data_IF_791373926857
#
_entry.id   IF_791373926857
#
_cell.length_a   1.000
_cell.length_b   1.000
_cell.length_c   1.000
_cell.angle_alpha   90.00
_cell.angle_beta   90.00
_cell.angle_gamma   90.00
#
_symmetry.space_group_name_H-M   'P 1'
#
loop_
_entity.id
_entity.type
_entity.pdbx_description
1 polymer ?
#
# COMPACT_ATOMS: atom_id res chain seq x y z
N UNK A 1 -13.86 38.32 4.04
CA UNK A 1 -13.70 38.40 5.12
C UNK A 1 -12.87 36.61 5.43
N UNK A 2 -11.70 37.37 5.36
CA UNK A 2 -10.40 36.07 5.00
C UNK A 2 -10.25 35.39 6.12
N UNK A 3 -10.15 34.44 6.80
CA UNK A 3 -9.72 32.89 7.74
C UNK A 3 -8.50 32.95 7.31
N UNK A 4 -7.59 33.04 7.85
CA UNK A 4 -6.19 32.31 7.99
C UNK A 4 -6.13 31.00 8.16
N UNK A 5 -5.80 30.12 7.27
CA UNK A 5 -5.79 28.71 7.70
C UNK A 5 -4.47 28.90 8.10
N UNK A 6 -4.76 27.75 9.38
CA UNK A 6 -3.44 27.21 10.08
C UNK A 6 -2.82 26.07 9.12
N UNK A 7 -1.74 26.16 8.84
CA UNK A 7 -1.49 25.12 7.58
C UNK A 7 -1.03 24.05 8.34
N UNK A 8 -1.48 23.11 8.17
CA UNK A 8 -0.39 21.77 8.24
C UNK A 8 1.44 21.62 8.18
N UNK A 9 1.64 20.92 9.50
CA UNK A 9 3.16 20.88 9.80
C UNK A 9 3.78 20.16 9.17
N UNK A 10 4.39 20.60 7.81
CA UNK A 10 5.49 19.19 6.89
C UNK A 10 6.34 17.99 8.20
N UNK A 11 5.99 16.75 7.63
CA UNK A 11 6.69 15.75 8.43
C UNK A 11 8.34 16.20 8.21
N UNK A 12 8.89 15.52 9.50
CA UNK A 12 9.93 15.81 9.70
C UNK A 12 10.71 17.39 10.01
N UNK A 13 9.59 18.42 9.98
CA UNK A 13 9.75 19.39 10.32
C UNK A 13 9.97 19.74 11.96
N UNK A 14 11.44 19.46 12.51
CA UNK A 14 12.20 19.38 13.53
C UNK A 14 11.76 20.97 14.06
N UNK A 15 11.63 21.29 15.27
CA UNK A 15 11.37 22.58 16.09
C UNK A 15 12.87 22.88 15.50
N UNK A 16 13.15 23.85 14.90
CA UNK A 16 13.90 24.89 14.48
C UNK A 16 15.43 23.96 14.72
N UNK A 17 15.98 23.46 13.90
CA UNK A 17 17.37 23.31 13.67
C UNK A 17 17.79 23.14 11.92
N UNK A 18 18.62 24.31 11.65
CA UNK A 18 18.64 24.93 10.26
C UNK A 18 20.08 24.16 9.59
N UNK A 19 19.69 23.62 8.54
CA UNK A 19 20.23 23.32 7.66
C UNK A 19 20.10 22.78 6.03
N UNK A 20 19.64 23.63 5.52
CA UNK A 20 19.40 23.67 3.67
C UNK A 20 20.87 23.83 3.14
N UNK A 21 21.66 23.21 2.67
CA UNK A 21 22.53 23.45 1.58
C UNK A 21 21.91 22.96 -0.16
N UNK A 22 22.31 24.44 -0.56
CA UNK A 22 22.05 24.79 -1.78
C UNK A 22 23.37 24.60 -3.31
N UNK A 23 23.05 23.95 -3.83
CA UNK A 23 24.46 23.85 -4.75
C UNK A 23 24.82 24.87 -5.62
N UNK A 24 26.60 24.19 -5.16
CA UNK A 24 27.48 25.70 -6.18
C UNK A 24 27.43 25.27 -7.84
N UNK A 25 27.64 26.89 -8.20
CA UNK A 25 27.93 27.06 -9.87
C UNK A 25 29.17 25.76 -10.31
N UNK A 26 29.15 25.61 -11.72
CA UNK A 26 30.45 25.84 -12.28
C UNK A 26 30.73 26.89 -13.14
N UNK A 27 32.33 26.76 -13.10
CA UNK A 27 33.04 27.40 -13.69
C UNK A 27 34.06 26.56 -14.13
N UNK A 28 34.14 26.77 -15.58
CA UNK A 28 35.15 26.54 -16.88
C UNK A 28 36.52 26.87 -16.33
N UNK A 29 37.66 26.28 -16.50
CA UNK A 29 39.02 27.05 -17.32
C UNK A 29 39.57 26.06 -18.22
N UNK A 30 39.96 26.60 -19.42
CA UNK A 30 40.31 26.02 -20.43
C UNK A 30 41.90 26.05 -20.51
N UNK A 31 42.77 25.16 -20.71
CA UNK A 31 44.06 25.05 -21.86
C UNK A 31 44.44 24.10 -21.83
N UNK A 32 44.38 23.22 -22.62
CA UNK A 32 45.83 23.10 -24.32
C UNK A 32 47.34 22.95 -23.69
N UNK A 33 47.33 21.55 -23.91
CA UNK A 33 47.82 21.28 -25.67
C UNK A 33 49.26 21.10 -25.23
N UNK A 34 50.18 19.94 -25.06
CA UNK A 34 51.43 19.32 -25.94
C UNK A 34 51.98 18.06 -25.62
N UNK A 35 51.69 16.91 -26.51
CA UNK A 35 52.24 15.94 -26.33
C UNK A 35 53.70 16.02 -26.96
N UNK A 36 54.90 15.62 -26.66
CA UNK A 36 55.23 14.27 -27.77
C UNK A 36 55.89 12.84 -27.44
N UNK A 37 55.61 11.75 -28.11
CA UNK A 37 55.70 10.43 -28.32
C UNK A 37 57.56 10.60 -28.95
N UNK A 38 57.69 9.18 -29.52
CA UNK A 38 58.30 7.97 -28.79
C UNK A 38 59.57 7.56 -28.78
N UNK A 39 60.08 6.36 -27.85
CA UNK A 39 61.30 5.83 -27.91
C UNK A 39 61.25 4.17 -27.73
N UNK A 40 61.56 3.48 -28.30
CA UNK A 40 61.72 1.88 -28.65
C UNK A 40 62.51 0.93 -27.55
N UNK A 41 62.00 -0.10 -27.71
CA UNK A 41 63.02 -1.46 -27.56
C UNK A 41 63.01 -2.38 -25.65
N UNK A 42 62.36 -3.28 -25.88
CA UNK A 42 63.13 -4.20 -25.60
C UNK A 42 62.11 -5.87 -24.90
N UNK A 43 62.41 -7.00 -25.38
CA UNK A 43 61.77 -8.09 -24.78
C UNK A 43 61.88 -8.53 -23.72
N UNK A 44 61.44 -9.53 -22.98
CA UNK A 44 61.48 -10.92 -22.26
C UNK A 44 61.08 -11.51 -21.33
N UNK A 45 60.51 -12.48 -22.00
CA UNK A 45 59.25 -13.60 -21.63
C UNK A 45 59.24 -14.00 -20.29
N UNK A 46 58.23 -14.21 -19.07
CA UNK A 46 57.99 -15.87 -18.75
C UNK A 46 56.82 -15.68 -17.79
N UNK A 47 56.22 -16.58 -17.35
CA UNK A 47 54.88 -16.94 -17.00
C UNK A 47 55.10 -17.16 -15.12
N UNK A 48 54.23 -17.16 -14.21
CA UNK A 48 53.22 -18.00 -13.93
C UNK A 48 52.68 -17.28 -12.66
N UNK A 49 51.05 -17.55 -12.37
CA UNK A 49 49.95 -18.12 -11.40
C UNK A 49 49.54 -16.53 -10.01
N UNK A 50 48.64 -16.76 -9.96
CA UNK A 50 48.52 -16.07 -8.47
C UNK A 50 48.80 -16.10 -7.33
N UNK A 51 48.77 -15.16 -6.56
CA UNK A 51 48.80 -15.47 -5.12
C UNK A 51 48.40 -13.79 -4.19
N UNK A 52 46.90 -14.18 -3.59
CA UNK A 52 46.10 -13.14 -2.83
C UNK A 52 46.76 -13.08 -1.42
N UNK A 53 46.98 -11.73 -1.49
CA UNK A 53 47.88 -11.39 0.38
C UNK A 53 46.80 -9.97 0.71
N UNK A 54 45.90 -10.18 2.08
CA UNK A 54 45.40 -9.11 2.41
C UNK A 54 46.23 -7.85 3.57
N UNK A 55 46.04 -6.22 3.12
CA UNK A 55 46.53 -5.63 4.20
C UNK A 55 45.91 -4.70 4.98
N UNK A 56 45.83 -4.46 5.87
CA UNK A 56 45.32 -4.24 7.06
C UNK A 56 46.01 -2.50 7.19
N UNK A 57 45.01 -1.93 7.53
CA UNK A 57 44.80 -0.69 7.72
C UNK A 57 45.33 0.18 9.56
N UNK A 58 45.90 1.15 9.84
CA UNK A 58 45.37 1.45 11.96
C UNK A 58 44.97 2.54 11.34
N UNK A 59 44.57 2.83 12.74
CA UNK A 59 43.56 3.62 13.38
C UNK A 59 44.11 4.74 13.77
N UNK A 60 44.12 6.15 13.64
CA UNK A 60 44.17 7.28 14.17
C UNK A 60 43.30 8.05 15.14
N UNK A 61 43.77 8.18 16.58
CA UNK A 61 42.76 8.79 17.73
C UNK A 61 42.53 10.34 17.53
N UNK A 62 41.49 11.00 18.01
CA UNK A 62 40.99 11.52 18.13
C UNK A 62 41.84 12.97 19.44
N UNK A 63 42.04 13.84 19.61
CA UNK A 63 42.14 14.79 20.95
C UNK A 63 41.49 15.71 20.80
N UNK A 64 40.73 16.36 22.13
CA UNK A 64 39.62 17.23 22.68
C UNK A 64 39.79 18.44 22.24
N UNK A 65 39.10 19.27 22.31
CA UNK A 65 39.19 21.12 21.65
C UNK A 65 38.34 21.50 23.39
N UNK A 66 38.78 22.55 23.44
CA UNK A 66 38.56 23.46 24.89
C UNK A 66 37.52 24.28 24.86
N UNK A 67 36.36 24.71 25.52
CA UNK A 67 35.63 25.50 25.67
C UNK A 67 36.09 26.76 25.70
N UNK A 68 35.37 28.06 25.27
CA UNK A 68 35.65 29.64 25.02
C UNK A 68 34.08 30.35 25.02
N UNK A 69 34.04 31.39 25.88
CA UNK A 69 33.04 31.91 26.69
C UNK A 69 31.81 32.66 26.38
N UNK A 70 30.78 33.59 27.33
CA UNK A 70 29.52 33.52 26.29
C UNK A 70 29.71 35.48 25.84
N UNK A 71 28.82 35.58 24.94
CA UNK A 71 28.23 36.79 24.56
C UNK A 71 26.75 37.10 24.80
N UNK A 72 26.98 37.79 26.03
CA UNK A 72 25.47 39.06 26.20
C UNK A 72 24.94 39.73 24.96
N UNK A 73 23.79 39.53 24.89
CA UNK A 73 23.01 40.79 24.84
C UNK A 73 22.22 40.58 22.89
N UNK A 74 21.32 40.62 22.80
CA UNK A 74 19.76 42.09 22.86
C UNK A 74 18.66 41.48 23.29
N UNK A 75 17.88 41.80 23.68
CA UNK A 75 16.75 41.42 23.98
C UNK A 75 15.37 42.00 23.12
N UNK A 76 14.65 41.27 22.64
CA UNK A 76 13.22 41.44 22.17
C UNK A 76 12.15 40.42 22.54
N UNK A 77 11.29 41.12 23.70
CA UNK A 77 10.23 40.65 24.16
C UNK A 77 9.06 39.43 23.14
N UNK A 78 8.89 38.40 24.09
CA UNK A 78 7.54 38.03 23.74
C UNK A 78 6.90 37.72 24.77
N UNK A 79 6.34 38.85 25.43
CA UNK A 79 4.95 38.34 26.42
C UNK A 79 4.14 37.49 25.91
N UNK A 80 4.34 35.79 26.96
CA UNK A 80 2.95 35.49 26.65
C UNK A 80 1.71 36.80 27.54
N UNK A 81 0.96 36.11 26.61
CA UNK A 81 -0.48 36.83 26.71
C UNK A 81 -1.69 36.03 27.23
N UNK A 82 -1.47 35.35 28.16
CA UNK A 82 -2.49 34.73 28.81
C UNK A 82 -4.19 34.73 27.91
N UNK A 83 -4.37 32.99 28.38
CA UNK A 83 -5.61 32.26 28.16
C UNK A 83 -6.76 33.26 28.09
N UNK A 84 -7.73 32.91 26.73
CA UNK A 84 -9.09 33.38 27.11
C UNK A 84 -9.70 31.97 25.91
N UNK A 85 -11.32 31.30 26.27
CA UNK A 85 -11.46 30.36 26.63
C UNK A 85 -11.95 29.97 25.22
N UNK A 86 -12.46 28.34 25.07
CA UNK A 86 -12.65 27.69 24.13
C UNK A 86 -14.45 27.91 24.37
N UNK A 87 -15.15 27.31 23.35
CA UNK A 87 -16.88 27.66 23.18
C UNK A 87 -17.12 27.05 24.55
N UNK A 88 -18.12 27.33 25.38
CA UNK A 88 -18.55 26.80 26.06
C UNK A 88 -19.43 25.25 25.71
N UNK A 89 -19.24 24.46 25.50
CA UNK A 89 -19.30 22.85 25.07
C UNK A 89 -20.50 22.63 26.78
N UNK A 90 -21.94 22.47 26.82
CA UNK A 90 -22.80 22.02 27.51
C UNK A 90 -22.34 20.95 28.50
N UNK A 91 -22.46 20.99 29.72
CA UNK A 91 -21.49 20.05 31.10
C UNK A 91 -22.24 18.33 30.89
N UNK A 92 -21.16 17.30 30.03
CA UNK A 92 -21.89 16.23 30.15
C UNK A 92 -21.68 15.94 31.17
N UNK A 93 -22.86 15.87 31.59
CA UNK A 93 -23.41 14.62 33.02
C UNK A 93 -23.34 13.27 32.68
N UNK A 94 -22.33 13.22 32.62
CA UNK A 94 -21.69 11.68 33.11
C UNK A 94 -20.59 11.71 32.82
N UNK A 95 -19.43 11.20 33.81
CA UNK A 95 -17.94 10.70 33.99
C UNK A 95 -17.71 9.89 32.73
N UNK A 96 -17.03 9.15 32.38
CA UNK A 96 -16.16 8.47 32.09
C UNK A 96 -16.63 6.65 32.44
N UNK A 97 -16.79 7.03 34.22
CA UNK A 97 -17.49 5.66 34.61
C UNK A 97 -18.92 5.37 34.46
N UNK A 98 -19.81 6.07 34.40
CA UNK A 98 -20.85 6.50 34.36
C UNK A 98 -21.46 5.51 32.52
N UNK A 99 -20.81 6.09 31.78
CA UNK A 99 -20.96 4.83 30.68
C UNK A 99 -20.75 3.33 30.74
N UNK A 100 -19.36 3.23 31.60
CA UNK A 100 -19.20 1.97 32.55
C UNK A 100 -20.12 1.02 32.61
N UNK A 101 -20.51 1.50 33.40
CA UNK A 101 -22.07 1.04 34.33
C UNK A 101 -23.13 1.08 33.30
N UNK A 102 -23.86 1.26 32.60
CA UNK A 102 -24.67 1.51 31.93
C UNK A 102 -24.64 0.41 31.00
N UNK A 103 -23.06 0.54 29.98
CA UNK A 103 -23.01 -0.71 28.86
C UNK A 103 -23.00 -1.86 29.46
N UNK A 104 -22.42 -2.21 31.21
CA UNK A 104 -22.49 -3.50 31.91
C UNK A 104 -24.14 -3.50 31.80
N UNK A 105 -25.19 -2.92 32.48
CA UNK A 105 -26.46 -3.23 32.53
C UNK A 105 -26.87 -3.82 31.01
N UNK A 106 -26.90 -2.77 30.04
CA UNK A 106 -27.39 -3.03 28.86
C UNK A 106 -27.37 -4.69 28.62
N UNK A 107 -25.23 -5.06 29.25
CA UNK A 107 -25.13 -6.43 28.56
C UNK A 107 -25.42 -7.28 29.59
N UNK A 108 -25.62 -7.19 30.46
CA UNK A 108 -26.34 -8.07 31.33
C UNK A 108 -27.56 -8.13 31.50
N UNK A 109 -28.55 -7.17 31.08
CA UNK A 109 -29.65 -7.37 30.46
C UNK A 109 -30.02 -8.05 29.41
N UNK A 110 -28.99 -8.26 28.63
CA UNK A 110 -28.75 -8.72 26.74
C UNK A 110 -28.77 -10.53 27.45
N UNK A 111 -27.56 -10.84 28.10
CA UNK A 111 -27.63 -12.17 28.77
C UNK A 111 -28.75 -12.90 29.61
N UNK A 112 -29.32 -12.27 30.01
CA UNK A 112 -30.77 -12.60 30.79
C UNK A 112 -31.77 -12.72 29.58
N UNK A 113 -31.91 -11.98 28.60
CA UNK A 113 -33.05 -12.01 27.63
C UNK A 113 -32.44 -13.52 26.47
N UNK A 114 -31.22 -13.74 26.25
CA UNK A 114 -30.60 -14.71 25.76
C UNK A 114 -30.73 -15.89 26.59
N UNK A 115 -30.40 -16.06 27.60
CA UNK A 115 -30.71 -17.22 28.54
C UNK A 115 -32.17 -17.55 28.96
N UNK A 116 -33.26 -16.48 28.43
CA UNK A 116 -34.64 -17.05 28.80
C UNK A 116 -34.92 -17.45 27.30
N UNK A 117 -34.20 -17.68 26.13
CA UNK A 117 -34.86 -17.79 24.94
C UNK A 117 -33.96 -19.30 24.73
N UNK A 118 -33.05 -19.43 25.29
CA UNK A 118 -32.34 -20.92 24.96
C UNK A 118 -33.01 -21.83 26.57
N UNK A 119 -33.84 -21.23 27.36
CA UNK A 119 -34.32 -22.02 28.20
C UNK A 119 -36.18 -22.38 27.69
N UNK A 120 -36.29 -21.22 26.54
CA UNK A 120 -37.84 -21.24 25.89
C UNK A 120 -37.54 -21.98 25.08
N UNK A 121 -36.71 -22.69 24.23
CA UNK A 121 -35.93 -23.31 23.23
C UNK A 121 -35.96 -24.92 23.89
N UNK A 122 -35.47 -24.82 25.00
CA UNK A 122 -35.38 -26.33 25.47
C UNK A 122 -37.02 -26.72 26.09
N UNK A 123 -37.32 -26.08 26.36
CA UNK A 123 -38.83 -26.37 26.75
C UNK A 123 -39.49 -26.88 25.93
N UNK A 124 -39.89 -26.31 24.76
CA UNK A 124 -40.22 -26.73 23.57
C UNK A 124 -39.50 -28.13 23.11
N UNK A 125 -38.33 -28.43 23.00
CA UNK A 125 -37.95 -29.60 22.85
C UNK A 125 -38.03 -30.85 23.59
N UNK A 126 -39.07 -30.76 24.81
CA UNK A 126 -39.51 -31.72 25.22
C UNK A 126 -41.07 -32.20 25.43
N UNK A 127 -41.67 -31.96 24.33
CA UNK A 127 -42.76 -32.53 23.97
C UNK A 127 -42.57 -32.42 22.54
N UNK A 128 -42.64 -34.27 22.79
CA UNK A 128 -42.60 -34.87 21.47
C UNK A 128 -41.97 -35.99 21.10
N UNK A 129 -42.06 -37.34 22.60
CA UNK A 129 -42.12 -38.95 22.00
C UNK A 129 -43.35 -39.12 21.51
N UNK A 130 -43.32 -40.20 20.23
CA UNK A 130 -45.05 -41.05 19.42
C UNK A 130 -44.33 -41.66 18.54
N UNK A 131 -43.80 -43.27 18.64
CA UNK A 131 -43.64 -44.37 18.01
C UNK A 131 -43.99 -44.46 16.35
N UNK A 132 -43.30 -44.88 15.85
CA UNK A 132 -43.70 -45.59 14.38
C UNK A 132 -42.69 -45.87 13.13
N UNK A 133 -42.63 -47.57 13.49
CA UNK A 133 -41.80 -48.63 12.87
C UNK A 133 -42.46 -48.71 11.36
N UNK A 134 -41.29 -48.64 10.51
CA UNK A 134 -41.60 -49.83 9.29
C UNK A 134 -41.29 -49.37 7.79
N UNK A 135 -39.70 -49.63 7.17
CA UNK A 135 -39.65 -50.55 5.68
C UNK A 135 -40.16 -49.40 4.47
N UNK A 136 -39.15 -49.44 3.76
CA UNK A 136 -39.24 -49.42 2.05
C UNK A 136 -38.35 -48.45 1.09
N UNK A 137 -37.53 -48.63 0.58
CA UNK A 137 -36.60 -48.12 -0.72
C UNK A 137 -37.62 -47.09 -1.59
N UNK A 138 -37.23 -46.40 -2.62
CA UNK A 138 -36.33 -45.95 -3.02
C UNK A 138 -36.35 -44.43 -2.93
N UNK A 139 -35.22 -43.93 -2.76
CA UNK A 139 -34.62 -42.68 -2.65
C UNK A 139 -35.31 -41.82 -4.27
N UNK A 140 -35.96 -40.53 -4.05
CA UNK A 140 -35.99 -39.16 -4.82
C UNK A 140 -35.48 -38.06 -4.29
N UNK A 141 -34.90 -37.50 -5.34
CA UNK A 141 -34.27 -35.68 -5.24
C UNK A 141 -34.03 -35.13 -3.79
N UNK A 142 -33.30 -34.62 -3.71
CA UNK A 142 -32.99 -33.71 -1.93
C UNK A 142 -33.44 -32.52 -2.74
N UNK A 143 -33.91 -31.39 -1.70
CA UNK A 143 -34.26 -30.08 -2.03
C UNK A 143 -33.02 -29.56 -1.57
N UNK A 144 -33.02 -28.40 -2.60
CA UNK A 144 -32.02 -27.29 -2.81
C UNK A 144 -32.34 -26.70 -1.15
N UNK A 145 -31.02 -26.53 -0.46
CA UNK A 145 -31.19 -25.33 0.41
C UNK A 145 -31.49 -23.95 0.14
N UNK A 146 -33.29 -24.13 0.63
CA UNK A 146 -33.46 -22.40 0.26
C UNK A 146 -32.86 -21.53 1.11
N UNK A 147 -31.70 -20.51 0.38
CA UNK A 147 -31.09 -19.48 1.41
C UNK A 147 -32.70 -18.38 1.67
N UNK A 148 -32.79 -18.47 2.76
CA UNK A 148 -33.46 -17.27 3.64
C UNK A 148 -33.08 -15.98 3.33
N UNK A 149 -33.30 -15.25 2.41
CA UNK A 149 -33.07 -14.00 2.23
C UNK A 149 -33.33 -12.80 3.25
N UNK A 150 -31.91 -12.66 3.43
CA UNK A 150 -32.15 -11.12 4.34
C UNK A 150 -31.93 -10.18 3.21
N UNK A 151 -33.29 -9.40 3.07
CA UNK A 151 -33.26 -8.69 2.44
C UNK A 151 -32.40 -7.29 2.67
N UNK A 152 -31.54 -7.53 2.56
CA UNK A 152 -30.33 -6.20 2.45
C UNK A 152 -31.58 -5.11 1.59
N UNK A 153 -32.16 -4.01 2.44
CA UNK A 153 -32.78 -3.03 2.19
C UNK A 153 -31.61 -2.20 1.59
N UNK A 154 -32.01 -1.85 -0.12
CA UNK A 154 -30.99 -1.65 -0.89
C UNK A 154 -30.45 0.23 -0.32
N UNK A 155 -29.03 0.33 0.01
CA UNK A 155 -28.48 1.13 0.18
C UNK A 155 -29.46 2.46 -1.01
N UNK A 156 -29.85 3.87 -0.32
CA UNK A 156 -30.17 4.73 -1.38
C UNK A 156 -29.62 5.43 -2.65
N UNK A 157 -30.26 4.44 -3.37
CA UNK A 157 -29.45 5.19 -5.10
C UNK A 157 -29.53 6.62 -5.03
N UNK A 158 -28.77 7.42 -4.49
CA UNK A 158 -28.17 8.33 -4.94
C UNK A 158 -28.25 8.38 -6.22
N UNK A 159 -29.33 9.30 -6.48
CA UNK A 159 -29.74 9.79 -8.26
C UNK A 159 -27.73 10.49 -8.94
N UNK A 160 -27.28 10.27 -10.14
CA UNK A 160 -26.26 10.84 -10.34
C UNK A 160 -26.07 11.83 -10.69
N UNK A 161 -25.46 13.11 -9.73
CA UNK A 161 -25.30 14.61 -9.66
C UNK A 161 -26.38 15.33 -8.86
N UNK A 162 -27.03 14.53 -7.95
CA UNK A 162 -27.46 15.15 -6.70
C UNK A 162 -26.46 14.74 -5.40
N UNK A 163 -25.44 14.70 -5.48
CA UNK A 163 -24.44 14.99 -4.62
C UNK A 163 -24.38 16.69 -4.70
N UNK A 164 -23.54 17.45 -4.08
CA UNK A 164 -22.55 18.75 -3.92
C UNK A 164 -21.79 18.76 -4.54
N UNK A 165 -21.00 17.37 -4.76
CA UNK A 165 -19.20 16.90 -5.57
C UNK A 165 -19.36 16.94 -6.93
N UNK A 166 -18.43 17.90 -7.08
CA UNK A 166 -18.30 18.37 -8.77
C UNK A 166 -16.80 17.96 -8.93
N UNK A 167 -15.91 17.51 -8.27
CA UNK A 167 -14.41 17.00 -8.44
C UNK A 167 -14.33 15.98 -7.61
N UNK A 168 -13.68 14.77 -8.08
CA UNK A 168 -13.10 13.93 -7.48
C UNK A 168 -11.95 13.54 -7.88
N UNK A 169 -11.07 13.34 -6.63
CA UNK A 169 -9.64 13.91 -6.62
C UNK A 169 -8.94 12.28 -6.24
N UNK A 170 -8.31 10.94 -7.25
CA UNK A 170 -8.20 10.10 -6.68
C UNK A 170 -6.47 10.40 -6.49
N UNK A 171 -5.80 10.45 -5.69
CA UNK A 171 -4.24 10.40 -5.28
C UNK A 171 -3.97 8.76 -4.70
N UNK A 172 -3.14 7.73 -5.92
CA UNK A 172 -3.03 6.83 -5.85
C UNK A 172 -1.53 6.48 -5.16
N UNK A 173 -1.49 6.03 -4.28
CA UNK A 173 -0.20 5.80 -3.59
C UNK A 173 0.61 4.10 -3.35
N UNK A 174 1.42 4.29 -3.24
CA UNK A 174 2.41 2.80 -3.00
C UNK A 174 3.12 2.40 -1.48
N UNK A 175 3.57 1.87 -1.37
CA UNK A 175 3.62 0.52 -1.18
C UNK A 175 2.99 -0.20 0.42
N UNK A 176 2.00 0.58 0.79
CA UNK A 176 1.73 0.06 2.43
C UNK A 176 0.30 -0.45 3.11
N UNK A 177 0.58 -0.99 3.97
CA UNK A 177 -0.88 -1.71 4.36
C UNK A 177 -1.43 -1.13 5.53
N UNK A 178 -2.84 -0.84 5.68
CA UNK A 178 -3.48 -0.22 6.57
C UNK A 178 -2.58 -0.32 7.56
N UNK A 179 -2.32 -1.72 8.13
CA UNK A 179 -1.66 -1.69 9.69
C UNK A 179 -0.40 -0.71 9.68
N UNK A 180 0.41 -0.56 8.42
CA UNK A 180 1.71 -0.25 8.45
C UNK A 180 1.42 1.62 8.61
N UNK A 181 0.34 1.98 8.26
CA UNK A 181 -0.02 3.32 8.54
C UNK A 181 -1.23 4.03 9.62
N UNK A 182 -1.59 2.84 9.86
CA UNK A 182 -3.28 2.83 10.94
C UNK A 182 -3.20 1.76 11.91
N UNK A 183 -2.14 1.19 12.14
CA UNK A 183 -2.32 -0.05 12.87
C UNK A 183 -2.84 0.14 14.47
N UNK A 184 -2.30 1.18 14.64
CA UNK A 184 -2.82 2.31 16.30
C UNK A 184 -3.64 2.94 16.65
N UNK A 185 -4.07 3.64 15.13
CA UNK A 185 -5.20 4.59 14.98
C UNK A 185 -6.50 4.66 15.64
N UNK A 186 -6.49 5.07 16.84
CA UNK A 186 -8.36 5.23 17.88
C UNK A 186 -9.25 4.71 17.21
N UNK A 187 -9.76 3.65 17.78
CA UNK A 187 -11.08 2.95 16.72
C UNK A 187 -11.27 2.42 15.44
N UNK A 188 -9.90 2.81 14.72
CA UNK A 188 -9.46 1.46 14.13
C UNK A 188 -9.56 0.45 13.85
N UNK A 189 -10.00 -0.61 13.14
CA UNK A 189 -9.69 -2.49 13.22
C UNK A 189 -8.18 -2.25 13.09
N UNK A 190 -7.30 -2.13 13.42
CA UNK A 190 -5.89 -2.11 13.43
C UNK A 190 -5.60 -3.74 14.00
N UNK A 191 -3.92 -3.90 13.75
CA UNK A 191 -3.11 -5.12 14.81
C UNK A 191 -2.12 -4.48 14.96
N UNK A 192 -1.96 -4.79 16.70
CA UNK A 192 -1.09 -4.41 17.33
C UNK A 192 0.20 -5.52 17.07
N UNK A 193 -0.29 -6.80 16.50
CA UNK A 193 1.05 -8.06 16.57
C UNK A 193 0.34 -9.10 15.14
N UNK A 194 1.28 -9.97 14.84
CA UNK A 194 0.84 -10.47 13.36
C UNK A 194 1.23 -12.06 14.00
N UNK A 195 1.15 -13.24 13.59
CA UNK A 195 1.66 -14.41 13.41
C UNK A 195 2.50 -14.66 12.14
N UNK A 196 3.89 -15.42 12.78
CA UNK A 196 4.80 -16.12 11.86
C UNK A 196 4.52 -17.49 11.67
N UNK A 197 4.93 -17.99 10.79
CA UNK A 197 5.49 -19.47 9.98
C UNK A 197 6.82 -19.80 10.41
N UNK A 198 6.78 -21.19 10.84
CA UNK A 198 8.43 -22.21 10.78
C UNK A 198 8.41 -22.58 9.86
N UNK A 199 8.96 -22.94 8.70
CA UNK A 199 9.01 -24.04 7.82
C UNK A 199 10.21 -24.63 8.12
N UNK A 200 10.59 -26.13 8.15
CA UNK A 200 11.61 -27.15 7.73
C UNK A 200 11.51 -28.26 6.97
N UNK A 201 12.22 -28.67 6.50
CA UNK A 201 12.32 -30.28 5.91
C UNK A 201 11.04 -30.92 5.97
N UNK A 202 10.68 -30.99 7.60
CA UNK A 202 9.41 -31.77 7.84
C UNK A 202 8.65 -31.10 7.37
N UNK A 203 8.23 -29.77 7.10
CA UNK A 203 6.95 -29.17 6.61
C UNK A 203 6.83 -27.63 7.57
N UNK A 204 5.89 -27.26 7.42
CA UNK A 204 5.52 -25.59 7.88
C UNK A 204 4.55 -25.41 9.14
N UNK A 205 4.95 -25.09 9.96
CA UNK A 205 4.05 -24.93 11.12
C UNK A 205 3.73 -23.41 11.91
N UNK A 206 2.49 -23.16 12.37
CA UNK A 206 2.36 -21.77 13.18
C UNK A 206 3.82 -21.42 13.83
N UNK A 207 4.59 -20.57 14.25
CA UNK A 207 5.54 -19.85 14.30
C UNK A 207 4.31 -19.17 15.75
N UNK A 208 5.56 -17.93 16.79
CA UNK A 208 5.19 -17.10 17.42
C UNK A 208 4.64 -15.95 17.24
N UNK A 209 3.47 -15.42 18.04
CA UNK A 209 2.90 -14.05 17.25
C UNK A 209 3.64 -13.03 17.90
N UNK A 210 4.50 -12.16 16.60
CA UNK A 210 5.31 -10.85 16.70
C UNK A 210 4.64 -9.77 16.38
N UNK A 211 5.33 -9.01 18.15
CA UNK A 211 4.62 -7.60 18.11
C UNK A 211 4.88 -6.60 17.10
N UNK A 212 3.84 -5.72 16.78
CA UNK A 212 4.32 -4.66 15.61
C UNK A 212 5.50 -4.00 15.85
N UNK A 213 6.23 -3.67 15.30
CA UNK A 213 7.37 -2.27 16.02
C UNK A 213 7.13 -0.80 14.56
N UNK A 214 7.48 -0.01 15.67
CA UNK A 214 7.51 1.48 15.21
C UNK A 214 8.59 1.18 13.93
N UNK A 215 8.02 1.66 12.68
CA UNK A 215 8.40 1.70 11.32
C UNK A 215 9.66 2.73 11.30
N UNK A 216 10.16 2.12 10.59
CA UNK A 216 11.39 4.13 10.25
C UNK A 216 10.88 4.75 8.67
N UNK A 217 11.53 5.52 9.07
CA UNK A 217 10.58 6.69 7.53
C UNK A 217 11.61 6.02 6.44
N UNK A 218 12.43 5.87 6.20
CA UNK A 218 13.26 5.44 5.06
C UNK A 218 13.35 3.89 5.48
N UNK A 219 12.67 2.69 4.66
CA UNK A 219 12.77 1.18 4.70
C UNK A 219 13.59 0.57 3.97
N UNK A 220 14.69 0.04 4.44
CA UNK A 220 15.83 -0.59 4.09
C UNK A 220 15.70 -1.28 2.49
N UNK A 221 14.79 -1.94 2.57
CA UNK A 221 14.36 -2.61 1.48
C UNK A 221 12.89 -2.82 1.15
N UNK A 222 12.86 -2.94 0.02
CA UNK A 222 11.14 -3.49 -0.44
C UNK A 222 10.70 -4.89 0.27
N UNK A 223 9.79 -4.76 0.40
CA UNK A 223 9.06 -6.32 0.63
C UNK A 223 8.73 -6.55 -0.95
N UNK A 224 8.25 -8.13 -0.78
CA UNK A 224 8.11 -8.74 -2.27
C UNK A 224 6.72 -8.68 -1.80
N UNK A 225 5.67 -8.36 -3.16
CA UNK A 225 4.07 -7.69 -3.25
C UNK A 225 3.85 -8.73 -4.61
N UNK A 226 4.40 -10.13 -5.00
CA UNK A 226 3.95 -10.70 -5.60
C UNK A 226 2.34 -11.29 -5.35
N UNK A 227 1.49 -11.78 -6.29
CA UNK A 227 0.55 -12.36 -6.40
C UNK A 227 0.82 -13.80 -5.28
N UNK A 228 1.85 -14.79 -5.49
CA UNK A 228 2.03 -15.59 -4.99
C UNK A 228 2.49 -15.77 -3.97
N UNK A 229 3.40 -14.59 -4.08
CA UNK A 229 3.75 -14.10 -2.27
C UNK A 229 2.69 -13.76 -0.98
N UNK A 230 1.67 -12.97 -1.81
CA UNK A 230 0.52 -12.42 -0.68
C UNK A 230 -0.30 -14.17 -0.12
N UNK A 231 -0.44 -15.11 -1.51
CA UNK A 231 -0.96 -16.11 -0.88
C UNK A 231 0.06 -16.52 0.32
N UNK A 232 1.19 -17.25 -0.17
CA UNK A 232 2.09 -17.36 1.26
C UNK A 232 1.57 -16.62 2.29
N UNK A 233 1.42 -15.57 2.77
CA UNK A 233 1.52 -14.28 3.69
C UNK A 233 0.40 -14.60 4.20
N UNK A 234 -1.32 -14.82 3.67
CA UNK A 234 -2.21 -14.85 3.82
C UNK A 234 -2.51 -16.49 4.69
N UNK A 235 -1.93 -17.03 3.73
CA UNK A 235 -2.04 -18.66 4.42
C UNK A 235 -3.23 -19.05 4.98
N UNK A 236 -4.32 -19.19 3.53
CA UNK A 236 -5.32 -19.52 3.90
C UNK A 236 -6.30 -18.94 4.87
N UNK A 237 -5.86 -17.84 5.10
CA UNK A 237 -6.67 -16.78 6.30
C UNK A 237 -5.77 -16.74 7.89
N UNK A 238 -4.96 -17.69 7.61
CA UNK A 238 -4.33 -17.72 9.04
C UNK A 238 -3.09 -16.68 8.92
N UNK A 239 -2.92 -15.68 8.58
CA UNK A 239 -2.65 -14.32 8.48
C UNK A 239 -0.72 -14.50 8.81
N UNK A 240 0.10 -15.50 8.76
CA UNK A 240 1.27 -15.76 9.47
C UNK A 240 2.50 -16.08 8.99
N UNK A 241 1.97 -15.42 7.47
CA UNK A 241 3.04 -16.08 6.79
C UNK A 241 4.23 -15.17 6.13
N UNK A 242 4.00 -14.18 6.78
CA UNK A 242 4.85 -12.43 6.39
C UNK A 242 6.00 -12.72 6.53
N UNK A 243 6.23 -13.13 7.12
CA UNK A 243 8.16 -13.74 7.81
C UNK A 243 8.79 -14.90 6.47
N UNK A 244 7.83 -15.03 5.56
CA UNK A 244 8.24 -16.47 4.97
C UNK A 244 7.76 -16.46 3.75
N UNK A 245 7.38 -14.88 2.85
CA UNK A 245 7.08 -14.89 1.52
C UNK A 245 7.51 -15.52 0.10
N UNK A 246 8.66 -16.24 0.37
CA UNK A 246 9.34 -16.99 -0.65
C UNK A 246 8.46 -18.50 -0.49
N UNK A 247 7.94 -19.10 0.46
CA UNK A 247 7.80 -20.13 0.50
C UNK A 247 8.76 -21.30 0.35
N UNK A 248 8.53 -22.17 0.20
CA UNK A 248 9.82 -23.47 -0.08
C UNK A 248 11.07 -23.28 -1.07
N UNK A 249 10.78 -21.92 -2.00
CA UNK A 249 12.17 -21.44 -2.87
C UNK A 249 13.35 -21.32 -1.87
N UNK A 250 14.74 -22.11 -2.43
CA UNK A 250 15.74 -22.12 -1.49
C UNK A 250 16.15 -20.60 -1.95
N UNK A 251 16.66 -19.88 -1.39
CA UNK A 251 17.39 -18.16 -1.10
C UNK A 251 18.63 -18.11 -0.60
N UNK A 252 19.27 -17.07 -1.22
CA UNK A 252 20.11 -16.56 -0.62
C UNK A 252 19.66 -15.60 0.79
N UNK A 253 20.62 -15.60 1.68
CA UNK A 253 20.30 -14.69 2.97
C UNK A 253 19.66 -13.17 2.63
N UNK A 254 20.20 -12.41 1.59
CA UNK A 254 20.26 -10.83 1.38
C UNK A 254 18.86 -11.29 0.63
N UNK A 255 18.62 -12.18 -0.44
CA UNK A 255 17.34 -12.16 -1.06
C UNK A 255 15.97 -12.72 0.23
N UNK A 256 16.26 -13.39 0.99
CA UNK A 256 15.29 -13.41 2.10
C UNK A 256 14.80 -12.21 2.78
N UNK A 257 15.23 -11.39 2.97
CA UNK A 257 15.49 -10.46 3.54
C UNK A 257 13.83 -9.66 2.57
N UNK A 258 13.83 -9.34 1.32
CA UNK A 258 12.81 -9.22 0.52
C UNK A 258 11.60 -10.07 0.92
N UNK A 259 11.57 -11.01 1.22
CA UNK A 259 10.60 -12.08 1.56
C UNK A 259 10.19 -11.97 2.82
N UNK A 260 10.79 -10.80 3.58
CA UNK A 260 9.89 -10.73 5.32
C UNK A 260 10.42 -11.66 6.40
N UNK A 261 12.15 -12.43 6.23
CA UNK A 261 12.74 -12.76 7.06
C UNK A 261 13.50 -12.34 8.10
N UNK A 262 13.27 -10.86 7.75
CA UNK A 262 14.05 -9.89 8.88
C UNK A 262 12.73 -9.21 9.79
N UNK A 263 11.64 -9.09 9.27
CA UNK A 263 10.38 -8.99 10.48
C UNK A 263 10.09 -7.44 9.64
N UNK A 264 10.26 -7.06 8.63
CA UNK A 264 10.38 -5.60 8.05
C UNK A 264 8.56 -5.41 7.78
N UNK A 265 8.08 -6.09 7.18
CA UNK A 265 6.32 -6.71 7.28
C UNK A 265 5.92 -6.10 8.78
N UNK A 266 6.60 -6.39 9.89
CA UNK A 266 5.88 -6.30 11.33
C UNK A 266 5.84 -5.24 11.75
N UNK A 267 5.47 -3.46 11.15
CA UNK A 267 6.36 -2.44 11.42
C UNK A 267 4.92 -1.37 11.15
N UNK A 268 4.83 -0.40 11.80
CA UNK A 268 4.02 0.59 12.03
C UNK A 268 4.34 1.56 11.91
N UNK A 269 3.66 3.13 11.76
CA UNK A 269 3.87 4.09 11.90
C UNK A 269 2.68 4.82 12.67
N UNK A 270 2.94 5.69 13.55
CA UNK A 270 1.97 6.11 14.78
C UNK A 270 2.16 7.69 14.51
N UNK A 271 1.26 8.67 15.15
CA UNK A 271 0.97 10.15 14.88
C UNK A 271 2.58 10.68 14.84
N UNK A 272 3.30 9.94 15.20
CA UNK A 272 4.59 11.25 15.29
C UNK A 272 5.33 10.97 13.69
N UNK A 273 5.17 9.17 13.75
CA UNK A 273 5.88 9.10 12.28
C UNK A 273 5.01 9.39 11.48
N UNK A 274 3.51 9.76 10.93
CA UNK A 274 2.70 10.26 9.77
C UNK A 274 2.07 11.15 10.32
N UNK A 275 2.50 12.39 11.02
CA UNK A 275 1.11 13.25 11.56
C UNK A 275 0.13 14.13 10.72
N UNK A 276 0.88 14.28 9.57
CA UNK A 276 -0.64 14.78 8.68
C UNK A 276 -1.42 13.55 7.87
N UNK A 277 -1.04 12.62 7.60
CA UNK A 277 -2.14 11.56 7.46
C UNK A 277 -3.05 11.00 8.80
N UNK A 278 -2.44 11.23 9.90
CA UNK A 278 -3.40 10.88 11.42
C UNK A 278 -4.00 12.10 11.21
N UNK A 279 -4.01 13.38 10.99
CA UNK A 279 -4.09 15.06 10.62
C UNK A 279 -5.46 14.47 10.11
N UNK A 280 -5.58 13.81 8.99
CA UNK A 280 -6.45 14.04 8.07
C UNK A 280 -7.87 12.38 8.14
N UNK A 281 -7.12 12.19 8.92
CA UNK A 281 -7.46 10.77 9.59
C UNK A 281 -9.27 11.46 10.80
N UNK A 282 -7.98 12.30 11.46
CA UNK A 282 -8.95 12.90 12.63
C UNK A 282 -10.20 14.06 11.99
N UNK A 283 -9.85 14.53 10.72
CA UNK A 283 -10.65 15.49 10.97
C UNK A 283 -11.77 14.87 9.01
N UNK A 284 -11.05 14.09 8.67
CA UNK A 284 -11.95 13.51 7.27
C UNK A 284 -12.24 12.05 7.81
N UNK A 285 -12.58 11.07 6.72
CA UNK A 285 -13.07 9.60 7.16
C UNK A 285 -12.06 9.07 6.84
N UNK A 286 -11.62 7.53 7.70
CA UNK A 286 -10.28 6.96 7.43
C UNK A 286 -11.23 5.38 7.35
N UNK A 287 -11.41 4.84 5.88
CA UNK A 287 -11.54 3.70 6.25
C UNK A 287 -10.50 2.61 6.49
N UNK A 288 -11.21 1.96 7.42
CA UNK A 288 -10.46 0.51 7.84
C UNK A 288 -10.88 -1.23 7.04
N UNK A 289 -11.64 -0.70 6.30
CA UNK A 289 -12.33 -1.98 6.14
C UNK A 289 -12.11 -2.00 4.39
N UNK A 290 -11.20 -1.34 4.06
CA UNK A 290 -10.76 -1.01 2.72
C UNK A 290 -9.83 -1.74 1.95
N UNK A 291 -9.79 -2.83 1.09
CA UNK A 291 -9.07 -3.94 0.78
C UNK A 291 -8.84 -4.07 -0.59
N UNK A 292 -7.65 -4.36 -0.81
CA UNK A 292 -6.81 -4.40 -2.74
C UNK A 292 -7.79 -5.41 -3.02
N UNK A 293 -7.80 -5.09 -4.75
CA UNK A 293 -9.24 -5.58 -5.44
C UNK A 293 -8.53 -7.49 -6.04
N UNK A 294 -7.20 -7.36 -5.58
CA UNK A 294 -6.85 -8.66 -5.98
C UNK A 294 -5.68 -8.51 -5.15
N UNK A 295 -5.31 -9.79 -5.40
CA UNK A 295 -3.43 -10.19 -4.69
C UNK A 295 -2.25 -9.62 -5.52
N UNK A 296 -1.44 -9.28 -5.27
CA UNK A 296 -0.67 -8.94 -6.30
C UNK A 296 0.12 -7.18 -6.56
N UNK A 297 0.88 -7.04 -7.28
CA UNK A 297 1.96 -5.66 -7.07
C UNK A 297 0.54 -4.66 -7.35
N UNK A 298 1.84 -3.31 -7.85
CA UNK A 298 1.53 -2.08 -8.40
C UNK A 298 0.56 -2.29 -9.55
N UNK A 299 1.44 -2.97 -10.71
CA UNK A 299 0.61 -2.50 -12.09
C UNK A 299 -1.04 -3.05 -12.65
N UNK A 300 -1.59 -4.76 -11.53
CA UNK A 300 -2.86 -4.88 -11.41
C UNK A 300 -3.85 -4.08 -10.89
N UNK A 301 -3.33 -3.48 -9.89
CA UNK A 301 -4.01 -2.83 -8.67
C UNK A 301 -4.45 -1.39 -9.65
N UNK A 302 -2.85 -0.76 -10.15
CA UNK A 302 -3.24 0.54 -11.64
C UNK A 302 -4.56 0.27 -12.33
N UNK A 303 -4.89 -0.88 -13.00
CA UNK A 303 -5.29 -0.97 -13.79
C UNK A 303 -6.96 -1.24 -13.14
N UNK A 304 -7.16 -1.73 -11.91
CA UNK A 304 -8.50 -1.66 -11.27
C UNK A 304 -8.55 -0.58 -11.11
N UNK A 305 -7.84 0.16 -10.44
CA UNK A 305 -8.20 1.35 -10.34
C UNK A 305 -8.63 2.67 -11.42
N UNK A 306 -8.52 2.47 -12.67
CA UNK A 306 -8.68 2.51 -13.56
C UNK A 306 -10.52 1.63 -14.57
N UNK A 307 -10.06 0.83 -14.28
CA UNK A 307 -11.10 -0.19 -15.32
C UNK A 307 -11.59 -1.64 -14.14
N UNK A 308 -11.42 -1.21 -13.18
CA UNK A 308 -12.13 -2.11 -12.10
C UNK A 308 -12.31 -4.02 -12.41
N UNK A 309 -10.78 -3.63 -13.49
CA UNK A 309 -10.06 -5.31 -13.69
C UNK A 309 -8.96 -4.97 -14.53
N UNK A 310 -8.11 -6.19 -14.21
CA UNK A 310 -6.94 -6.43 -14.68
C UNK A 310 -6.54 -7.00 -15.47
N UNK A 311 -7.41 -7.64 -16.15
CA UNK A 311 -7.11 -8.73 -17.82
C UNK A 311 -6.50 -9.91 -17.44
N UNK A 312 -6.94 -9.88 -16.21
CA UNK A 312 -6.59 -11.36 -15.31
C UNK A 312 -5.02 -11.44 -15.48
N UNK A 313 -4.50 -10.14 -15.01
CA UNK A 313 -2.77 -9.73 -15.11
C UNK A 313 -2.67 -10.32 -13.42
N UNK A 314 -1.43 -10.52 -12.99
CA UNK A 314 -1.47 -11.22 -11.73
C UNK A 314 0.07 -10.46 -11.42
N UNK A 315 1.28 -10.32 -12.14
CA UNK A 315 2.11 -9.91 -11.79
C UNK A 315 2.69 -8.05 -12.73
N UNK A 316 3.72 -7.74 -11.82
CA UNK A 316 4.56 -6.56 -12.79
C UNK A 316 4.69 -6.88 -13.95
N UNK A 317 4.60 -5.72 -15.01
CA UNK A 317 6.32 -6.20 -16.07
C UNK A 317 7.38 -6.76 -15.84
N UNK A 318 7.62 -7.64 -16.96
CA UNK A 318 9.19 -7.92 -17.22
C UNK A 318 10.25 -7.16 -16.91
N UNK A 319 10.11 -5.65 -17.56
CA UNK A 319 11.32 -5.23 -17.67
C UNK A 319 11.35 -3.59 -16.37
N UNK A 320 12.55 -3.01 -15.99
CA UNK A 320 12.03 -1.88 -15.83
C UNK A 320 11.43 -0.50 -16.74
N UNK A 321 11.38 0.51 -15.74
CA UNK A 321 11.05 1.80 -16.31
C UNK A 321 12.32 2.31 -17.18
N UNK A 322 12.15 2.56 -18.74
CA UNK A 322 12.49 3.00 -19.36
C UNK A 322 11.80 4.03 -20.68
N UNK A 323 12.98 4.91 -21.73
CA UNK A 323 11.65 5.44 -22.62
C UNK A 323 11.44 4.54 -23.43
N UNK A 324 9.68 5.07 -23.74
CA UNK A 324 9.09 4.13 -24.99
C UNK A 324 8.79 2.75 -24.33
N UNK A 325 8.07 2.68 -23.47
CA UNK A 325 7.41 1.64 -22.06
C UNK A 325 6.33 1.11 -22.81
N UNK A 326 5.26 0.13 -22.24
CA UNK A 326 4.20 -0.67 -22.59
C UNK A 326 3.89 -0.62 -23.72
N UNK A 327 2.99 0.29 -24.53
CA UNK A 327 1.89 0.21 -25.77
C UNK A 327 3.46 0.00 -27.20
N UNK A 328 4.20 1.04 -26.83
CA UNK A 328 5.93 1.72 -27.66
C UNK A 328 6.87 0.69 -27.52
N UNK A 329 6.72 -0.55 -27.20
CA UNK A 329 7.92 -1.52 -26.93
C UNK A 329 7.92 -2.54 -27.29
N UNK A 330 6.60 -3.09 -28.39
CA UNK A 330 6.79 -4.77 -28.62
C UNK A 330 7.20 -6.12 -27.25
N UNK A 331 7.99 -5.38 -26.43
CA UNK A 331 8.75 -6.54 -25.50
C UNK A 331 8.43 -7.02 -24.30
N UNK A 332 8.11 -5.27 -23.71
CA UNK A 332 7.22 -5.51 -22.69
C UNK A 332 6.01 -6.83 -22.39
N UNK A 333 5.88 -7.76 -21.69
CA UNK A 333 4.80 -8.32 -20.93
C UNK A 333 4.83 -8.62 -19.67
N UNK A 334 3.69 -8.96 -19.40
CA UNK A 334 3.29 -9.14 -17.65
C UNK A 334 2.72 -10.73 -17.94
N UNK A 335 2.69 -11.73 -16.78
CA UNK A 335 2.12 -12.74 -16.10
C UNK A 335 0.46 -12.63 -16.52
N UNK A 336 0.00 -13.29 -16.45
CA UNK A 336 -1.58 -13.30 -16.16
C UNK A 336 -2.02 -14.35 -16.25
N UNK A 337 -3.90 -14.58 -15.72
CA UNK A 337 -4.02 -15.95 -16.03
C UNK A 337 -4.08 -16.50 -17.58
N UNK A 338 -4.72 -17.41 -18.12
CA UNK A 338 -4.79 -17.63 -19.18
C UNK A 338 -6.33 -17.40 -19.41
N UNK A 339 -6.74 -16.72 -20.42
CA UNK A 339 -8.44 -16.71 -20.97
C UNK A 339 -8.90 -18.02 -20.82
N UNK A 340 -10.51 -17.79 -20.85
CA UNK A 340 -11.20 -18.34 -20.85
C UNK A 340 -11.21 -20.11 -19.68
N UNK A 341 -10.55 -20.12 -18.76
CA UNK A 341 -10.56 -20.80 -17.43
C UNK A 341 -11.87 -21.73 -17.03
N UNK A 342 -11.92 -23.24 -16.95
CA UNK A 342 -12.93 -23.28 -16.90
C UNK A 342 -13.22 -23.57 -15.38
N UNK A 343 -14.86 -24.18 -15.44
CA UNK A 343 -15.19 -23.43 -13.75
C UNK A 343 -14.20 -24.22 -12.84
N UNK A 344 -13.56 -25.82 -12.97
CA UNK A 344 -13.19 -27.17 -12.71
C UNK A 344 -11.59 -26.22 -12.41
N UNK A 345 -10.72 -25.34 -13.28
CA UNK A 345 -9.82 -24.62 -13.21
C UNK A 345 -9.57 -23.62 -12.18
N UNK A 346 -10.85 -22.76 -12.34
CA UNK A 346 -11.20 -22.01 -10.83
C UNK A 346 -11.49 -22.42 -9.62
N UNK A 347 -12.03 -23.89 -9.56
CA UNK A 347 -11.86 -24.47 -8.64
C UNK A 347 -10.78 -24.81 -7.44
N UNK A 348 -9.85 -25.28 -8.87
CA UNK A 348 -8.29 -25.79 -8.60
C UNK A 348 -7.69 -24.50 -7.94
N UNK A 349 -7.55 -23.19 -8.43
CA UNK A 349 -7.56 -21.88 -8.37
C UNK A 349 -7.52 -22.15 -6.78
N UNK A 350 -8.88 -21.91 -6.50
CA UNK A 350 -9.45 -21.36 -5.14
C UNK A 350 -9.02 -22.38 -4.28
N UNK A 351 -8.39 -23.45 -4.72
CA UNK A 351 -8.03 -24.67 -3.74
C UNK A 351 -6.85 -24.55 -3.18
N UNK A 352 -6.01 -24.06 -4.33
CA UNK A 352 -4.54 -24.01 -3.92
C UNK A 352 -4.65 -22.98 -3.32
N UNK A 353 -4.94 -21.52 -3.27
CA UNK A 353 -5.04 -20.19 -2.62
C UNK A 353 -5.25 -20.22 -1.25
N UNK A 354 -6.22 -21.90 -0.95
CA UNK A 354 -6.70 -21.94 0.53
C UNK A 354 -5.98 -23.11 1.19
N UNK A 355 -4.73 -23.43 0.61
CA UNK A 355 -4.06 -25.00 1.28
C UNK A 355 -2.52 -24.26 0.50
N UNK A 356 -2.08 -23.28 0.82
CA UNK A 356 -0.42 -23.10 0.40
C UNK A 356 0.65 -23.83 1.04
N UNK A 357 0.37 -24.14 2.42
CA UNK A 357 1.04 -24.99 3.09
C UNK A 357 1.46 -25.97 3.50
N UNK A 358 0.96 -26.80 2.18
CA UNK A 358 1.24 -28.10 2.69
C UNK A 358 2.72 -28.82 1.92
N UNK A 359 2.91 -28.72 1.37
CA UNK A 359 4.92 -29.15 0.30
C UNK A 359 5.02 -28.02 -0.34
N UNK A 360 4.87 -26.46 -0.47
CA UNK A 360 5.57 -25.64 -1.71
C UNK A 360 5.53 -25.95 -2.68
N UNK A 361 5.06 -27.25 -3.67
CA UNK A 361 4.47 -27.49 -4.70
C UNK A 361 3.47 -26.63 -5.19
N UNK A 362 2.12 -26.54 -4.50
CA UNK A 362 1.20 -26.09 -4.79
C UNK A 362 1.32 -24.60 -5.34
N UNK A 363 2.48 -23.89 -4.87
CA UNK A 363 3.01 -22.45 -5.84
C UNK A 363 3.32 -22.26 -6.94
N UNK A 364 4.21 -24.06 -7.16
CA UNK A 364 4.10 -24.33 -8.99
C UNK A 364 2.82 -24.39 -9.66
N UNK A 365 2.04 -25.03 -8.74
CA UNK A 365 0.73 -25.21 -9.77
C UNK A 365 -0.08 -24.45 -10.33
N UNK A 366 0.41 -23.33 -10.03
CA UNK A 366 -0.57 -21.93 -10.37
C UNK A 366 -0.19 -21.55 -11.63
N UNK A 367 1.16 -21.66 -11.70
CA UNK A 367 1.95 -21.26 -13.33
C UNK A 367 1.32 -22.58 -13.91
N UNK A 368 0.64 -23.21 -14.01
CA UNK A 368 -0.09 -24.20 -15.27
C UNK A 368 -1.71 -23.35 -15.72
N UNK A 369 -2.02 -22.66 -14.93
CA UNK A 369 -2.96 -21.38 -15.02
C UNK A 369 -2.94 -20.56 -16.21
N UNK A 370 -1.13 -20.03 -15.97
CA UNK A 370 -0.85 -18.51 -16.06
C UNK A 370 -0.25 -18.56 -18.15
N UNK A 371 -0.49 -17.34 -18.59
CA UNK A 371 0.22 -17.42 -19.80
C UNK A 371 0.71 -15.53 -19.61
N UNK A 372 1.12 -15.33 -20.66
CA UNK A 372 2.24 -13.82 -20.66
C UNK A 372 0.91 -13.17 -21.84
N UNK A 373 0.44 -11.85 -21.56
CA UNK A 373 0.52 -10.98 -22.43
C UNK A 373 1.17 -9.64 -22.41
N UNK A 374 1.06 -9.39 -23.67
CA UNK A 374 1.91 -7.89 -24.34
C UNK A 374 1.19 -7.30 -23.70
N UNK A 375 1.75 -6.39 -23.10
CA UNK A 375 1.40 -4.80 -22.00
C UNK A 375 1.44 -3.39 -23.46
N UNK A 376 -0.02 -4.01 -24.39
CA UNK A 376 -0.49 -2.96 -25.30
C UNK A 376 -2.09 -4.13 -25.73
N UNK A 377 -3.09 -3.59 -24.78
CA UNK A 377 -4.16 -3.89 -25.20
C UNK A 377 -5.58 -3.05 -25.03
N UNK A 378 -6.79 -3.69 -25.62
CA UNK A 378 -7.85 -2.91 -24.77
C UNK A 378 -8.49 -3.62 -24.02
N UNK A 379 -9.21 -2.97 -23.25
CA UNK A 379 -10.31 -3.38 -22.04
C UNK A 379 -11.05 -1.85 -21.80
N UNK A 380 -12.45 -2.09 -20.93
CA UNK A 380 -12.96 -1.06 -21.00
C UNK A 380 -12.35 -0.36 -19.58
N UNK A 381 -11.78 0.98 -19.79
CA UNK A 381 -11.70 1.65 -18.43
C UNK A 381 -12.40 2.85 -18.26
N UNK A 382 -12.68 3.54 -16.85
CA UNK A 382 -13.55 4.28 -16.51
C UNK A 382 -13.77 6.01 -17.17
N UNK A 383 -12.54 6.48 -18.04
CA UNK A 383 -12.13 7.14 -18.59
C UNK A 383 -12.99 7.04 -20.42
N UNK A 384 -13.31 5.96 -20.45
CA UNK A 384 -14.21 5.68 -21.74
C UNK A 384 -15.11 6.44 -21.42
N UNK A 385 -16.50 5.86 -20.33
CA UNK A 385 -17.69 6.46 -20.00
C UNK A 385 -17.38 7.69 -19.75
N UNK A 386 -16.16 8.15 -18.94
CA UNK A 386 -16.16 9.77 -18.95
C UNK A 386 -16.44 10.84 -20.26
N UNK A 387 -15.54 10.37 -21.10
CA UNK A 387 -15.46 10.64 -22.64
C UNK A 387 -16.37 10.75 -23.31
N UNK A 388 -17.32 9.49 -23.33
CA UNK A 388 -19.02 9.20 -24.07
C UNK A 388 -19.54 10.16 -23.75
N UNK A 389 -19.34 10.07 -21.68
CA UNK A 389 -20.48 11.36 -20.97
C UNK A 389 -20.07 13.22 -21.20
N UNK A 390 -19.22 13.84 -21.83
CA UNK A 390 -19.06 14.56 -21.72
C UNK A 390 -18.12 14.76 -20.80
N UNK A 391 -18.05 14.13 -19.42
CA UNK A 391 -17.29 14.24 -18.16
C UNK A 391 -15.88 14.49 -18.40
N UNK A 392 -15.48 15.84 -17.65
CA UNK A 392 -14.06 16.31 -17.85
C UNK A 392 -13.30 15.64 -17.37
N UNK A 393 -11.87 15.07 -17.23
CA UNK A 393 -11.17 14.13 -16.82
C UNK A 393 -9.77 14.18 -17.14
N UNK A 394 -8.51 14.02 -16.49
CA UNK A 394 -7.52 13.79 -16.54
C UNK A 394 -6.65 12.81 -15.63
N UNK A 395 -5.74 12.29 -16.45
CA UNK A 395 -4.88 11.34 -15.76
C UNK A 395 -3.47 11.83 -15.75
N UNK A 396 -3.03 12.17 -14.02
CA UNK A 396 -1.47 12.70 -13.56
C UNK A 396 -0.68 11.93 -13.45
N UNK A 397 0.10 11.56 -14.74
CA UNK A 397 1.21 10.24 -14.36
C UNK A 397 2.26 10.82 -15.56
N UNK A 398 3.37 10.04 -14.70
CA UNK A 398 4.63 10.05 -15.56
C UNK A 398 4.68 9.03 -17.05
N UNK A 399 5.17 9.78 -17.71
CA UNK A 399 4.70 8.73 -18.83
C UNK A 399 6.05 7.80 -18.71
N UNK A 400 5.73 6.31 -19.16
CA UNK A 400 6.56 5.12 -18.91
C UNK A 400 7.03 5.02 -17.45
N UNK A 401 6.58 5.85 -16.59
CA UNK A 401 6.23 5.12 -15.30
C UNK A 401 5.69 3.56 -14.98
N UNK A 402 6.16 2.93 -14.39
CA UNK A 402 5.41 1.29 -14.51
C UNK A 402 4.23 1.69 -13.38
N UNK A 403 3.53 2.75 -12.91
CA UNK A 403 2.24 3.09 -12.32
C UNK A 403 1.28 3.71 -13.20
N UNK A 404 1.90 3.74 -14.51
CA UNK A 404 0.73 4.63 -16.12
C UNK A 404 0.09 3.81 -16.37
N UNK A 405 -0.96 3.10 -15.77
CA UNK A 405 -2.13 2.08 -16.52
C UNK A 405 -2.59 2.45 -17.92
N UNK A 406 -2.93 3.48 -17.96
CA UNK A 406 -3.34 4.52 -19.39
C UNK A 406 -2.35 4.38 -20.57
N UNK A 407 -1.73 4.09 -20.23
CA UNK A 407 -0.24 3.63 -21.12
C UNK A 407 -0.15 2.36 -22.27
N UNK A 408 -0.74 1.69 -21.06
CA UNK A 408 -0.98 0.01 -21.76
C UNK A 408 -1.98 -0.21 -22.48
N UNK A 409 -3.58 0.81 -22.48
CA UNK A 409 -4.30 0.87 -22.69
C UNK A 409 -3.99 1.24 -24.29
N UNK A 410 -4.27 0.27 -25.24
CA UNK A 410 -4.07 1.10 -26.53
C UNK A 410 -5.02 2.25 -27.66
N UNK A 411 -6.20 2.12 -27.10
CA UNK A 411 -7.12 3.18 -27.86
C UNK A 411 -7.15 3.91 -26.87
N UNK A 412 -6.51 4.13 -25.57
CA UNK A 412 -5.84 5.63 -24.91
C UNK A 412 -4.77 5.91 -25.62
N UNK A 413 -3.57 5.13 -25.58
CA UNK A 413 -2.49 5.53 -25.79
C UNK A 413 -2.17 5.69 -27.25
N UNK A 414 -2.79 5.40 -28.32
CA UNK A 414 -2.90 5.19 -29.88
C UNK A 414 -3.81 6.63 -30.29
N UNK A 415 -5.03 7.00 -29.28
CA UNK A 415 -6.38 7.28 -29.35
C UNK A 415 -5.87 9.03 -29.31
N UNK A 416 -7.19 9.71 -29.39
CA UNK A 416 -7.07 11.13 -28.75
C UNK A 416 -7.64 11.32 -27.45
N UNK A 417 -7.60 10.41 -26.53
CA UNK A 417 -7.65 10.36 -25.16
C UNK A 417 -6.45 10.27 -24.33
N UNK A 418 -5.15 10.43 -24.97
CA UNK A 418 -4.25 10.70 -24.59
C UNK A 418 -3.09 11.76 -24.43
N UNK A 419 -4.37 12.87 -24.92
CA UNK A 419 -3.86 14.36 -24.44
C UNK A 419 -4.33 14.29 -22.71
N UNK A 420 -5.32 13.91 -22.57
CA UNK A 420 -5.52 14.15 -21.01
C UNK A 420 -4.98 13.35 -19.89
N UNK A 421 -3.53 12.14 -20.97
CA UNK A 421 -2.41 12.09 -19.93
C UNK A 421 -1.70 12.82 -19.80
N UNK A 422 -1.40 13.49 -18.30
CA UNK A 422 -0.42 14.68 -17.85
C UNK A 422 0.57 14.57 -17.41
N UNK A 423 1.63 14.79 -17.06
CA UNK A 423 2.42 14.97 -15.87
C UNK A 423 2.08 14.84 -14.42
N UNK A 424 2.59 15.01 -13.50
CA UNK A 424 1.50 15.17 -12.07
C UNK A 424 1.85 15.95 -11.51
N UNK A 425 2.96 16.95 -12.13
CA UNK A 425 3.15 18.64 -12.37
C UNK A 425 2.44 19.28 -12.52
N UNK A 426 1.26 19.04 -13.44
CA UNK A 426 0.21 19.91 -14.58
C UNK A 426 -0.62 19.45 -13.14
N UNK A 427 -1.11 18.71 -12.62
CA UNK A 427 -2.34 19.19 -11.10
C UNK A 427 -2.49 20.56 -10.92
N UNK A 428 -1.21 20.58 -10.13
CA UNK A 428 -1.57 22.05 -9.20
C UNK A 428 -1.77 23.25 -9.83
N UNK A 429 -1.05 22.93 -11.33
CA UNK A 429 -1.31 23.93 -12.56
C UNK A 429 -2.73 24.25 -12.98
N UNK A 430 -3.55 23.15 -12.75
CA UNK A 430 -4.81 23.32 -12.99
C UNK A 430 -6.05 23.69 -12.23
N UNK A 431 -5.59 23.17 -10.63
CA UNK A 431 -6.14 23.76 -10.11
C UNK A 431 -5.98 25.43 -10.13
N UNK A 432 -4.61 25.83 -9.79
CA UNK A 432 -4.88 27.13 -9.93
C UNK A 432 -4.89 28.06 -10.77
N UNK A 433 -5.51 27.40 -11.95
CA UNK A 433 -6.07 27.97 -13.23
C UNK A 433 -7.21 27.69 -13.68
N UNK A 434 -8.41 27.51 -11.95
CA UNK A 434 -9.28 27.03 -12.27
C UNK A 434 -9.62 25.89 -13.43
N UNK A 435 -9.11 24.95 -13.80
CA UNK A 435 -9.10 23.84 -15.03
C UNK A 435 -9.19 22.81 -14.18
N UNK A 436 -9.19 22.82 -13.00
CA UNK A 436 -9.55 20.98 -12.39
C UNK A 436 -10.65 20.60 -12.74
N UNK A 437 -10.12 19.35 -13.55
CA UNK A 437 -11.40 18.19 -14.35
C UNK A 437 -12.66 17.93 -13.17
N UNK A 438 -13.45 16.96 -13.66
CA UNK A 438 -14.86 16.94 -12.68
C UNK A 438 -13.57 15.01 -12.08
N UNK A 439 -13.11 14.51 -13.15
CA UNK A 439 -12.54 13.34 -12.25
C UNK A 439 -11.24 13.36 -12.18
N UNK A 440 -10.22 13.18 -11.67
CA UNK A 440 -9.22 13.45 -11.55
C UNK A 440 -7.97 12.17 -10.56
N UNK A 441 -6.87 11.51 -11.48
CA UNK A 441 -6.42 10.78 -10.85
C UNK A 441 -5.09 11.28 -10.75
N UNK A 442 -4.41 11.18 -9.61
CA UNK A 442 -2.79 11.69 -9.49
C UNK A 442 -2.17 10.65 -8.85
N UNK A 443 -0.92 10.03 -9.69
CA UNK A 443 -0.21 9.22 -9.80
C UNK A 443 1.26 9.85 -9.02
N UNK A 444 1.74 10.41 -7.75
CA UNK A 444 2.52 10.48 -7.88
C UNK A 444 3.95 10.28 -7.93
N UNK A 445 5.18 11.26 -8.48
CA UNK A 445 6.20 10.96 -9.06
C UNK A 445 6.84 9.85 -7.85
N UNK A 446 7.69 9.17 -8.93
CA UNK A 446 8.61 7.74 -7.69
C UNK A 446 9.73 8.47 -6.98
N UNK A 447 9.82 9.28 -6.54
CA UNK A 447 10.35 9.95 -5.37
C UNK A 447 9.14 10.44 -4.18
N UNK A 448 8.30 10.44 -4.56
CA UNK A 448 7.12 10.95 -3.56
C UNK A 448 5.92 9.66 -3.45
N UNK A 449 6.11 8.59 -3.98
CA UNK A 449 5.23 7.39 -3.81
C UNK A 449 4.57 7.44 -2.75
N UNK A 450 6.26 6.86 -2.02
CA UNK A 450 6.39 6.50 -0.68
C UNK A 450 6.40 4.80 -0.86
N UNK A 451 6.56 4.31 -1.81
CA UNK A 451 7.09 3.16 -2.62
C UNK A 451 8.64 2.52 -1.30
N UNK A 452 8.17 1.27 -0.49
CA UNK A 452 9.50 1.48 0.58
C UNK A 452 10.86 0.70 -0.30
N UNK A 453 12.06 0.70 0.14
CA UNK A 453 13.32 0.60 -0.94
C UNK A 453 13.52 1.88 -1.41
N UNK A 454 15.00 1.66 -1.73
CA UNK A 454 15.88 2.64 -2.81
C UNK A 454 15.95 4.00 -2.22
N UNK A 455 16.12 4.18 -0.24
CA UNK A 455 16.37 5.56 -0.12
C UNK A 455 14.93 5.81 0.21
N UNK A 456 13.45 5.91 -0.07
CA UNK A 456 12.69 6.57 -0.35
C UNK A 456 12.31 7.04 1.44
N UNK A 457 11.58 7.99 1.22
CA UNK A 457 11.01 8.72 2.31
C UNK A 457 9.66 9.07 2.30
N UNK A 458 8.79 8.29 3.37
CA UNK A 458 7.39 7.90 3.88
C UNK A 458 6.93 9.50 3.91
N UNK A 459 7.85 10.24 5.10
CA UNK A 459 7.87 11.80 4.87
C UNK A 459 7.72 12.48 3.87
N UNK A 460 8.66 12.73 3.06
CA UNK A 460 8.61 13.14 1.73
C UNK A 460 7.46 12.99 1.26
N UNK A 461 6.96 11.68 1.01
CA UNK A 461 5.64 11.34 -0.11
C UNK A 461 4.25 12.30 0.71
N UNK A 462 4.30 11.93 2.10
CA UNK A 462 2.82 12.61 3.17
C UNK A 462 3.38 14.70 2.70
N UNK A 463 4.51 15.15 2.80
CA UNK A 463 4.89 15.93 2.47
C UNK A 463 4.02 16.59 0.75
N UNK A 464 4.76 15.57 -0.10
CA UNK A 464 3.88 15.92 -1.35
C UNK A 464 2.51 15.91 -1.14
N UNK A 465 1.60 14.72 -0.78
CA UNK A 465 0.23 15.39 -0.88
C UNK A 465 -0.23 15.83 0.17
N UNK A 466 0.23 16.61 1.15
CA UNK A 466 0.04 17.75 1.91
C UNK A 466 0.59 18.67 0.81
N UNK A 467 1.00 19.22 -0.12
CA UNK A 467 1.07 20.22 -0.88
C UNK A 467 0.18 20.11 -2.18
N UNK A 468 -0.52 18.91 -2.28
CA UNK A 468 -1.54 18.55 -3.09
C UNK A 468 -2.83 18.50 -2.63
N UNK A 469 -2.98 18.20 -1.05
CA UNK A 469 -4.43 18.73 -0.64
C UNK A 469 -4.74 20.76 -0.58
N UNK A 470 -3.61 21.03 -0.10
CA UNK A 470 -3.25 22.35 -0.30
C UNK A 470 -3.48 22.85 -1.29
N UNK A 471 -3.33 22.35 -2.36
CA UNK A 471 -3.35 23.00 -3.48
C UNK A 471 -5.09 23.48 -3.74
N UNK A 472 -5.94 22.23 -3.87
CA UNK A 472 -7.30 22.11 -3.59
C UNK A 472 -7.98 22.94 -2.70
N UNK A 473 -7.54 23.45 -1.12
CA UNK A 473 -8.30 23.99 -0.05
C UNK A 473 -7.72 25.11 0.07
#
# INVERSE_FOLDING_TARGET
MGGAHRGLRLCGARDGGDGAVRPGRRHRLRRSLRAPEPGDRSRLRRRAGPVVRTARYPSRRLKPRPRRPPISGVAASVRLVQETPGPDLPPSRSGPFGRWFERRRAYLAFLLVVALIIAGLAWAGRRGEGSGSANGSPSPSGPSPSASGTSHTPSPSTEPGSTPVKHVVFVVKENRTFNNYFATYPGAAGATGGGTIRCSEDGCRDGPIVELHRSRDVQAHDLTHCFRCALTAINGGKMNGFNWMNGPIPMDAERATLFGHDLSGYTYFDRRGIPNYWAYADRFVLADHFFTSMYGPTLPEHLYAVAAQANGIVDNKSSTDHAGSYCDDPTEYATRFRPRLSPQDIADIMDLENRIDANGDNTYALGRYWDRIRLCFDIPVLPDQLQAAGISWKYYAEENAWMNALQMIRHVRFGSMWRHVRPPGDFSTDVRRDHLPAVSWVIPPESYNEHPGLGKSVCAGENWTVNLVNSIM
#
